data_IF_022402584568
#
_entry.id   IF_022402584568
#
_cell.length_a   1.000
_cell.length_b   1.000
_cell.length_c   1.000
_cell.angle_alpha   90.00
_cell.angle_beta   90.00
_cell.angle_gamma   90.00
#
_symmetry.space_group_name_H-M   'P 1'
#
loop_
_entity.id
_entity.type
_entity.pdbx_description
1 polymer ?
#
# COMPACT_ATOMS: atom_id res chain seq x y z
N UNK A 1 -17.12 -3.71 0.16
CA UNK A 1 -17.30 -3.05 1.09
C UNK A 1 -19.27 -2.01 1.81
N UNK A 2 -19.15 -1.64 3.23
CA UNK A 2 -20.07 -1.36 3.82
C UNK A 2 -20.07 -0.05 4.07
N UNK A 3 -20.90 0.67 3.25
CA UNK A 3 -21.29 2.43 3.20
C UNK A 3 -22.34 2.38 4.41
N UNK A 4 -22.49 2.80 5.72
CA UNK A 4 -23.43 2.66 6.49
C UNK A 4 -23.94 4.69 6.27
N UNK A 5 -23.37 5.26 5.29
CA UNK A 5 -24.50 6.68 5.30
C UNK A 5 -24.94 6.08 4.10
N UNK A 6 -24.80 5.29 3.62
CA UNK A 6 -25.79 4.94 1.93
C UNK A 6 -27.20 4.42 2.46
N UNK A 7 -27.04 3.34 3.55
CA UNK A 7 -27.94 2.52 4.20
C UNK A 7 -29.57 3.06 4.26
N UNK A 8 -30.01 2.76 3.34
CA UNK A 8 -32.17 2.80 3.54
C UNK A 8 -32.58 1.79 4.92
N UNK A 9 -31.77 0.64 5.55
CA UNK A 9 -32.10 0.26 6.49
C UNK A 9 -33.20 -1.16 5.64
N UNK A 10 -33.57 -1.03 4.57
CA UNK A 10 -34.29 -2.26 4.19
C UNK A 10 -34.04 -3.79 4.38
N UNK A 11 -33.06 -4.05 5.05
CA UNK A 11 -32.64 -5.60 5.44
C UNK A 11 -32.50 -6.77 4.49
N UNK A 12 -32.63 -6.50 3.23
CA UNK A 12 -32.36 -7.44 2.04
C UNK A 12 -31.33 -7.76 1.87
N UNK A 13 -30.08 -7.11 2.29
CA UNK A 13 -28.66 -7.78 2.43
C UNK A 13 -28.41 -9.06 3.87
N UNK A 14 -29.50 -8.96 4.74
CA UNK A 14 -29.29 -9.89 5.93
C UNK A 14 -29.78 -10.84 5.13
N UNK A 15 -31.19 -10.86 4.76
CA UNK A 15 -32.17 -11.98 4.42
C UNK A 15 -31.55 -12.91 3.23
N UNK A 16 -30.61 -11.72 2.31
CA UNK A 16 -29.69 -13.25 1.21
C UNK A 16 -28.32 -13.29 1.41
N UNK A 17 -27.57 -13.11 2.99
CA UNK A 17 -26.45 -13.12 3.34
C UNK A 17 -26.67 -14.83 3.74
N UNK A 18 -25.54 -15.81 3.58
CA UNK A 18 -26.22 -17.39 3.54
C UNK A 18 -24.70 -17.30 4.67
N UNK A 19 -24.10 -16.78 5.09
CA UNK A 19 -23.08 -16.71 6.13
C UNK A 19 -23.85 -16.26 7.63
N UNK A 20 -24.51 -15.08 7.67
CA UNK A 20 -25.43 -14.62 8.42
C UNK A 20 -24.62 -13.63 8.56
N UNK A 21 -23.31 -13.16 7.87
CA UNK A 21 -22.73 -12.03 8.51
C UNK A 21 -22.94 -10.74 8.37
N UNK A 22 -24.64 -10.50 7.84
CA UNK A 22 -25.25 -8.63 7.97
C UNK A 22 -25.88 -8.80 9.11
N UNK A 23 -26.09 -7.92 9.78
CA UNK A 23 -27.06 -7.45 10.76
C UNK A 23 -27.19 -6.11 10.39
N UNK A 24 -28.64 -5.89 10.75
CA UNK A 24 -28.99 -4.50 10.80
C UNK A 24 -29.64 -4.64 12.34
N UNK A 25 -29.40 -3.23 12.97
CA UNK A 25 -30.10 -2.57 14.37
C UNK A 25 -31.04 -1.76 14.33
N UNK A 26 -31.82 -1.22 15.10
CA UNK A 26 -32.45 0.13 14.75
C UNK A 26 -31.40 1.54 14.43
N UNK A 27 -30.15 1.52 14.78
CA UNK A 27 -29.26 2.65 14.91
C UNK A 27 -28.15 2.27 13.74
N UNK A 28 -27.74 1.09 13.37
CA UNK A 28 -26.61 0.50 12.61
C UNK A 28 -26.71 -0.36 12.11
N UNK A 29 -25.93 -0.73 10.94
CA UNK A 29 -25.40 -1.88 9.97
C UNK A 29 -24.12 -2.31 10.47
N UNK A 30 -24.08 -3.50 10.36
CA UNK A 30 -23.16 -4.29 10.61
C UNK A 30 -22.80 -5.19 10.12
N UNK A 31 -21.67 -5.66 9.68
CA UNK A 31 -21.06 -6.54 8.64
C UNK A 31 -19.51 -7.80 9.60
N UNK A 32 -20.03 -8.90 10.15
CA UNK A 32 -19.42 -9.84 10.31
C UNK A 32 -18.47 -9.83 9.58
N UNK A 33 -16.78 -9.58 9.62
CA UNK A 33 -16.19 -9.77 8.94
C UNK A 33 -15.04 -11.47 8.84
N UNK A 34 -15.55 -12.21 9.76
CA UNK A 34 -15.12 -13.62 10.45
C UNK A 34 -15.88 -14.43 9.62
N UNK A 35 -17.21 -14.07 9.42
CA UNK A 35 -18.70 -14.71 8.85
C UNK A 35 -18.35 -14.35 7.38
N UNK A 36 -18.06 -13.18 7.19
CA UNK A 36 -18.29 -12.92 5.30
C UNK A 36 -17.80 -13.67 4.59
N UNK A 37 -18.30 -14.78 3.88
CA UNK A 37 -17.58 -15.85 2.37
C UNK A 37 -17.10 -14.62 1.16
N UNK A 38 -17.00 -13.45 1.05
CA UNK A 38 -17.08 -12.17 0.26
C UNK A 38 -17.87 -12.57 -0.75
N UNK A 39 -19.08 -13.27 -1.08
CA UNK A 39 -19.88 -13.88 -1.99
C UNK A 39 -20.60 -12.79 -3.19
N UNK A 40 -20.42 -11.43 -2.60
CA UNK A 40 -21.54 -10.62 -3.30
C UNK A 40 -22.80 -10.23 -3.01
N UNK A 41 -22.90 -11.33 -3.02
CA UNK A 41 -24.94 -11.12 -2.81
C UNK A 41 -25.75 -9.65 -2.22
N UNK A 42 -24.95 -9.64 -1.18
CA UNK A 42 -25.44 -8.20 -0.73
C UNK A 42 -25.39 -7.30 -1.35
N UNK A 43 -24.12 -6.84 -2.16
CA UNK A 43 -24.09 -6.30 -3.17
C UNK A 43 -24.88 -5.76 -4.10
N UNK A 44 -25.68 -7.58 -4.60
CA UNK A 44 -26.73 -7.32 -5.48
C UNK A 44 -27.82 -7.09 -5.44
N UNK A 45 -27.94 -7.04 -4.15
CA UNK A 45 -29.42 -7.09 -3.78
C UNK A 45 -29.38 -5.12 -3.19
N UNK A 46 -28.98 -4.45 -2.96
CA UNK A 46 -28.38 -3.21 -2.29
C UNK A 46 -29.19 -1.91 -3.29
N UNK A 47 -30.61 -1.50 -3.02
CA UNK A 47 -31.31 -0.30 -4.15
C UNK A 47 -30.07 0.56 -4.22
N UNK A 48 -29.62 0.90 -3.02
CA UNK A 48 -28.22 2.46 -2.11
C UNK A 48 -26.80 1.86 -2.92
N UNK A 49 -27.02 1.14 -3.15
CA UNK A 49 -25.69 0.71 -3.38
C UNK A 49 -24.49 0.80 -1.75
N UNK A 50 -25.34 0.96 -0.70
CA UNK A 50 -24.36 1.11 0.69
C UNK A 50 -23.93 -0.79 0.67
N UNK A 51 -24.27 -1.43 0.38
CA UNK A 51 -23.44 -2.82 -0.06
C UNK A 51 -22.87 -2.46 -1.41
N UNK A 52 -21.30 -3.03 -1.91
CA UNK A 52 -21.02 -2.71 -2.64
C UNK A 52 -19.46 -4.00 -2.83
N UNK A 53 -19.37 -4.40 -3.99
CA UNK A 53 -18.03 -5.07 -4.42
C UNK A 53 -17.39 -4.24 -4.40
N UNK A 54 -15.99 -3.95 -4.23
CA UNK A 54 -14.78 -3.23 -4.83
C UNK A 54 -13.37 -3.69 -5.33
N UNK A 55 -13.24 -3.50 -6.58
CA UNK A 55 -12.53 -4.20 -7.22
C UNK A 55 -13.43 -5.28 -8.02
N UNK A 56 -12.36 -5.40 -9.21
CA UNK A 56 -12.93 -6.57 -10.42
C UNK A 56 -11.52 -7.66 -10.61
N UNK A 57 -11.95 -8.60 -10.60
CA UNK A 57 -11.35 -9.69 -11.23
C UNK A 57 -11.03 -9.32 -12.82
N UNK A 58 -9.65 -8.95 -13.29
CA UNK A 58 -9.36 -8.71 -14.38
C UNK A 58 -8.08 -9.65 -14.75
N UNK A 59 -7.89 -9.59 -16.11
CA UNK A 59 -6.10 -9.93 -16.64
C UNK A 59 -5.26 -9.35 -16.82
N UNK A 60 -4.08 -9.58 -17.09
CA UNK A 60 -3.27 -8.36 -17.09
C UNK A 60 -3.28 -8.08 -18.66
N UNK A 61 -3.71 -8.42 -19.31
CA UNK A 61 -4.03 -7.55 -20.77
C UNK A 61 -5.52 -6.74 -20.64
N UNK A 62 -6.32 -7.01 -19.47
CA UNK A 62 -7.37 -5.82 -19.17
C UNK A 62 -7.10 -5.13 -18.47
N UNK A 63 -6.33 -5.18 -17.20
CA UNK A 63 -5.23 -3.99 -16.47
C UNK A 63 -4.46 -2.94 -17.32
N UNK A 64 -4.16 -3.47 -18.40
CA UNK A 64 -2.92 -2.63 -19.36
C UNK A 64 -3.78 -1.87 -20.32
N UNK A 65 -4.51 -2.87 -21.20
CA UNK A 65 -5.98 -2.08 -21.60
C UNK A 65 -6.81 -0.46 -20.65
N UNK A 66 -6.99 -1.09 -19.70
CA UNK A 66 -7.39 0.23 -18.84
C UNK A 66 -6.91 1.56 -18.94
N UNK A 67 -5.43 0.94 -17.91
CA UNK A 67 -4.55 1.67 -17.99
C UNK A 67 -3.96 2.64 -19.16
N UNK A 68 -3.99 2.26 -20.45
CA UNK A 68 -3.71 2.84 -21.51
C UNK A 68 -5.03 3.86 -22.16
N UNK A 69 -5.95 3.83 -21.56
CA UNK A 69 -6.77 4.92 -22.06
C UNK A 69 -6.37 6.48 -21.50
N UNK A 70 -5.53 6.60 -20.61
CA UNK A 70 -4.99 7.13 -19.66
C UNK A 70 -3.36 8.00 -20.46
N UNK A 71 -3.24 7.23 -21.49
CA UNK A 71 -2.04 7.26 -21.93
C UNK A 71 -1.54 8.48 -22.65
N UNK A 72 -2.50 9.46 -23.17
CA UNK A 72 -2.29 10.80 -23.57
C UNK A 72 -1.78 11.45 -22.82
N UNK A 73 -1.85 11.41 -21.14
CA UNK A 73 -1.82 11.68 -19.64
C UNK A 73 -0.35 11.63 -19.09
N UNK A 74 -0.15 10.66 -19.67
CA UNK A 74 1.37 10.19 -19.57
C UNK A 74 2.66 11.26 -19.44
N UNK A 75 2.43 11.74 -21.06
CA UNK A 75 3.73 12.53 -21.17
C UNK A 75 4.78 11.97 -21.14
N UNK A 76 5.92 13.00 -21.07
CA UNK A 76 7.50 12.57 -20.69
C UNK A 76 7.95 12.23 -19.62
N UNK A 77 6.82 12.89 -18.46
CA UNK A 77 7.03 12.12 -17.24
C UNK A 77 6.00 11.51 -16.44
N UNK A 78 5.04 11.13 -16.82
CA UNK A 78 3.96 10.39 -16.33
C UNK A 78 4.38 9.12 -16.34
N UNK A 79 3.63 8.18 -15.98
CA UNK A 79 3.50 6.37 -16.05
C UNK A 79 2.87 6.15 -15.12
N UNK A 80 2.70 4.54 -14.91
CA UNK A 80 1.47 4.03 -14.04
C UNK A 80 2.27 3.45 -12.94
N UNK A 81 2.06 3.87 -11.49
CA UNK A 81 2.66 3.08 -10.46
C UNK A 81 1.44 1.88 -9.81
N UNK A 82 1.79 0.64 -9.46
CA UNK A 82 1.59 -0.25 -9.38
C UNK A 82 1.46 -0.49 -7.58
N UNK A 83 0.24 -0.27 -6.81
CA UNK A 83 0.44 -0.45 -5.80
C UNK A 83 -1.37 -1.31 -5.12
N UNK A 84 -1.50 -1.63 -3.87
CA UNK A 84 -2.72 -2.44 -3.50
C UNK A 84 -2.32 -2.67 -2.02
N UNK A 85 -2.24 -4.22 -2.22
CA UNK A 85 -1.61 -4.89 -0.99
C UNK A 85 0.12 -4.83 -1.27
N UNK A 86 -0.11 -6.26 -1.54
CA UNK A 86 1.47 -6.29 -2.45
C UNK A 86 1.22 -6.91 -3.42
N UNK A 87 1.81 -5.69 -4.83
CA UNK A 87 1.43 -6.00 -5.69
C UNK A 87 2.52 -7.17 -6.68
N UNK A 88 3.52 -6.94 -5.89
CA UNK A 88 4.61 -8.28 -6.39
C UNK A 88 3.81 -9.65 -5.99
N UNK A 89 2.79 -9.62 -5.16
CA UNK A 89 2.33 -11.14 -4.69
C UNK A 89 1.00 -11.04 -5.68
N UNK A 90 0.75 -10.69 -6.62
CA UNK A 90 -0.30 -10.47 -7.55
C UNK A 90 -0.26 -11.56 -8.92
N UNK A 91 -0.96 -12.22 -8.76
CA UNK A 91 -1.08 -13.68 -10.30
C UNK A 91 -0.84 -12.63 -11.68
N UNK A 92 -0.21 -12.70 -12.52
CA UNK A 92 0.13 -12.30 -13.45
C UNK A 92 1.00 -10.66 -13.48
N UNK A 93 1.51 -10.38 -12.35
CA UNK A 93 1.84 -9.58 -12.04
C UNK A 93 3.28 -8.93 -12.82
N UNK A 94 3.59 -9.87 -13.89
CA UNK A 94 5.03 -9.86 -14.25
C UNK A 94 4.51 -9.77 -15.67
N UNK A 95 3.52 -10.47 -15.99
CA UNK A 95 2.80 -10.72 -17.53
C UNK A 95 2.69 -8.78 -18.27
N UNK A 96 1.73 -8.21 -16.81
CA UNK A 96 1.27 -7.06 -17.05
C UNK A 96 2.77 -5.84 -16.80
N UNK A 97 3.79 -6.06 -16.11
CA UNK A 97 4.82 -5.40 -16.13
C UNK A 97 5.42 -5.28 -17.97
N UNK A 98 5.72 -6.81 -18.26
CA UNK A 98 6.29 -7.16 -19.34
C UNK A 98 5.36 -6.29 -20.86
N UNK A 99 3.65 -6.49 -20.28
CA UNK A 99 3.28 -5.53 -21.36
C UNK A 99 3.35 -4.02 -21.21
N UNK A 100 3.45 -3.23 -20.26
CA UNK A 100 3.82 -1.73 -20.16
C UNK A 100 5.30 -1.53 -20.83
N UNK A 101 5.99 -2.78 -20.08
CA UNK A 101 7.45 -2.12 -20.77
C UNK A 101 7.15 -2.45 -22.40
N UNK A 102 6.73 -3.13 -22.90
CA UNK A 102 6.65 -3.60 -24.30
C UNK A 102 5.95 -1.79 -25.10
N UNK A 103 4.97 -1.58 -24.09
CA UNK A 103 4.26 -0.07 -24.85
C UNK A 103 5.14 1.04 -24.40
N UNK A 104 6.35 1.24 -24.21
CA UNK A 104 6.98 2.23 -23.09
C UNK A 104 6.68 2.79 -22.29
N UNK A 105 5.75 2.14 -21.28
CA UNK A 105 5.14 3.13 -20.27
C UNK A 105 5.95 3.19 -19.06
N UNK A 106 6.26 4.45 -18.19
CA UNK A 106 7.10 4.35 -17.53
C UNK A 106 6.35 3.57 -15.73
N UNK A 107 6.96 2.65 -15.50
CA UNK A 107 6.25 1.79 -14.24
C UNK A 107 7.55 2.01 -12.82
N UNK A 108 6.27 2.42 -11.89
CA UNK A 108 6.31 2.38 -10.43
C UNK A 108 6.20 0.98 -10.02
N UNK A 109 7.18 0.88 -8.88
CA UNK A 109 6.24 -0.54 -8.44
C UNK A 109 6.03 -0.33 -6.73
N UNK A 110 5.06 0.01 -5.97
CA UNK A 110 5.23 0.49 -4.24
C UNK A 110 4.88 -1.03 -3.73
N UNK A 111 6.29 -1.27 -3.12
CA UNK A 111 5.86 -2.76 -2.46
C UNK A 111 7.07 -2.51 -1.18
N UNK A 112 5.81 -3.56 -0.29
CA UNK A 112 7.00 -3.86 0.94
C UNK A 112 7.94 -5.14 1.11
N UNK A 113 8.27 -5.13 -0.37
CA UNK A 113 9.40 -6.14 -0.84
C UNK A 113 9.07 -7.69 0.28
N UNK A 114 7.65 -8.02 0.46
CA UNK A 114 7.67 -9.16 0.74
C UNK A 114 6.74 -10.38 -0.35
N UNK A 115 7.58 -10.66 -1.08
CA UNK A 115 7.27 -11.22 -2.29
C UNK A 115 8.42 -12.62 -2.63
N UNK A 116 7.94 -13.81 -3.31
CA UNK A 116 8.69 -14.90 -3.97
C UNK A 116 9.95 -13.98 -4.67
N UNK A 117 11.55 -14.00 -4.30
CA UNK A 117 12.76 -13.71 -5.03
C UNK A 117 12.66 -13.69 -6.19
N UNK A 118 12.04 -15.34 -7.16
CA UNK A 118 12.09 -15.28 -8.33
C UNK A 118 11.33 -14.33 -9.38
N UNK A 119 9.83 -14.28 -8.53
CA UNK A 119 9.23 -12.71 -9.29
C UNK A 119 9.46 -11.70 -9.32
N UNK A 120 10.05 -11.27 -7.91
CA UNK A 120 11.68 -9.48 -7.95
C UNK A 120 12.36 -10.03 -8.91
N UNK A 121 13.34 -10.89 -9.10
CA UNK A 121 13.81 -11.11 -10.11
C UNK A 121 13.18 -10.84 -11.57
N UNK A 122 12.39 -11.65 -11.98
CA UNK A 122 12.07 -11.19 -13.86
C UNK A 122 11.40 -10.08 -13.50
N UNK A 123 10.99 -9.49 -12.28
CA UNK A 123 10.00 -7.76 -12.34
C UNK A 123 11.18 -6.86 -12.24
N UNK A 124 12.50 -6.78 -11.58
CA UNK A 124 13.43 -6.18 -11.89
C UNK A 124 13.68 -5.05 -13.29
N UNK A 125 13.91 -6.00 -14.23
CA UNK A 125 14.58 -5.58 -15.74
C UNK A 125 13.08 -4.52 -16.19
N UNK A 126 11.58 -5.01 -15.23
CA UNK A 126 11.08 -4.30 -16.49
C UNK A 126 10.18 -3.29 -15.25
N UNK A 127 10.48 -2.80 -14.32
CA UNK A 127 9.95 -2.03 -13.59
C UNK A 127 11.06 -0.86 -13.85
N UNK A 128 10.82 0.64 -13.86
CA UNK A 128 11.38 1.74 -13.79
C UNK A 128 12.13 2.13 -12.32
N UNK A 129 11.77 2.32 -11.20
CA UNK A 129 11.64 2.77 -10.15
C UNK A 129 11.06 1.92 -9.08
N UNK A 130 11.22 1.24 -8.24
CA UNK A 130 10.77 0.65 -6.64
C UNK A 130 10.71 1.52 -5.60
N UNK A 131 9.36 2.09 -5.32
CA UNK A 131 9.37 2.66 -4.20
C UNK A 131 8.91 1.69 -2.82
N UNK A 132 10.19 1.79 -2.39
CA UNK A 132 10.30 0.59 -1.18
C UNK A 132 10.32 0.86 0.04
N UNK A 133 8.95 0.33 0.84
CA UNK A 133 8.25 1.28 1.97
C UNK A 133 9.22 0.25 3.14
N UNK A 134 9.48 0.85 4.02
CA UNK A 134 10.41 0.55 5.66
C UNK A 134 9.91 0.88 6.57
N UNK A 135 8.53 0.36 6.87
CA UNK A 135 7.72 -0.11 7.82
C UNK A 135 8.43 0.52 9.80
N UNK A 136 9.81 -0.81 9.56
CA UNK A 136 9.93 0.05 10.89
C UNK A 136 11.41 -0.75 11.05
N UNK A 137 12.64 -0.12 11.24
CA UNK A 137 13.64 -0.45 11.23
C UNK A 137 14.26 -1.40 12.42
N UNK A 138 13.72 -1.68 13.33
CA UNK A 138 14.12 -2.31 14.52
C UNK A 138 13.22 -3.82 14.60
N UNK A 139 13.64 -5.26 14.47
CA UNK A 139 12.77 -6.09 13.75
C UNK A 139 11.87 -6.83 15.15
N UNK A 140 11.60 -6.75 16.21
CA UNK A 140 10.96 -6.53 17.28
C UNK A 140 9.78 -5.48 16.84
N UNK A 141 10.17 -4.76 16.87
CA UNK A 141 8.96 -3.04 16.33
C UNK A 141 8.36 -3.82 15.28
N UNK A 142 9.03 -4.15 14.18
CA UNK A 142 8.42 -4.44 12.57
C UNK A 142 7.83 -5.78 13.22
N UNK A 143 7.96 -6.78 13.29
CA UNK A 143 7.07 -7.81 13.42
C UNK A 143 5.88 -7.23 14.36
N UNK A 144 5.92 -6.63 15.69
CA UNK A 144 4.70 -6.59 16.24
C UNK A 144 3.86 -5.06 15.68
N UNK A 145 4.20 -4.69 14.32
CA UNK A 145 3.11 -3.87 13.90
C UNK A 145 3.05 -4.45 12.72
N UNK A 146 3.43 -5.35 11.93
CA UNK A 146 3.26 -5.77 10.89
C UNK A 146 3.07 -7.08 10.93
N UNK A 147 3.24 -7.55 11.80
CA UNK A 147 2.77 -9.30 11.74
C UNK A 147 4.36 -10.27 11.11
N UNK A 148 4.82 -9.57 10.34
CA UNK A 148 6.27 -10.24 9.67
C UNK A 148 7.42 -9.98 10.00
N UNK A 149 8.45 -11.00 9.67
CA UNK A 149 9.69 -10.58 10.29
C UNK A 149 10.17 -10.12 8.78
N UNK A 150 11.20 -8.84 9.21
CA UNK A 150 11.54 -7.63 8.38
C UNK A 150 13.00 -8.75 7.51
N UNK A 151 13.57 -9.71 8.17
CA UNK A 151 14.67 -10.17 7.22
C UNK A 151 14.61 -10.36 5.72
N UNK A 152 13.17 -11.46 5.08
CA UNK A 152 13.25 -11.72 3.87
C UNK A 152 12.88 -10.30 2.86
N UNK A 153 12.51 -9.02 3.43
CA UNK A 153 12.18 -7.50 2.82
C UNK A 153 13.50 -7.11 2.69
N UNK A 154 14.38 -7.58 4.05
CA UNK A 154 15.93 -6.29 3.86
C UNK A 154 16.37 -7.47 2.61
N UNK A 155 16.38 -8.67 2.65
CA UNK A 155 17.10 -9.56 1.80
C UNK A 155 16.50 -9.40 0.26
N UNK A 156 15.37 -9.30 -0.11
CA UNK A 156 14.61 -8.91 -1.26
C UNK A 156 14.85 -7.46 -1.77
N UNK A 157 15.43 -6.31 -1.07
CA UNK A 157 15.68 -4.97 -1.18
C UNK A 157 17.25 -5.26 -1.62
N UNK A 158 18.06 -6.30 -1.20
CA UNK A 158 19.68 -6.20 -1.69
C UNK A 158 19.78 -7.20 -2.63
N UNK A 159 18.74 -7.88 -3.41
CA UNK A 159 18.39 -8.64 -4.37
C UNK A 159 18.47 -7.66 -5.45
N UNK A 160 17.25 -6.95 -4.92
CA UNK A 160 16.77 -5.31 -6.24
C UNK A 160 18.00 -4.99 -6.22
N UNK A 161 18.69 -4.22 -5.34
CA UNK A 161 19.96 -3.64 -5.58
C UNK A 161 20.76 -4.11 -6.84
N UNK A 162 21.59 -5.73 -6.15
CA UNK A 162 22.51 -6.53 -6.89
C UNK A 162 21.90 -6.75 -8.59
N UNK A 163 20.73 -6.45 -8.68
CA UNK A 163 20.04 -6.37 -9.81
C UNK A 163 20.05 -5.65 -10.84
N UNK A 164 20.84 -4.36 -10.19
CA UNK A 164 20.57 -3.19 -10.51
C UNK A 164 19.46 -2.03 -10.66
N UNK A 165 18.41 -2.55 -9.71
CA UNK A 165 16.88 -1.52 -9.29
C UNK A 165 17.08 -0.62 -9.19
N UNK A 166 16.74 0.74 -9.47
CA UNK A 166 16.24 2.06 -9.17
C UNK A 166 15.44 1.84 -7.44
N UNK A 167 15.92 2.22 -6.84
CA UNK A 167 14.82 2.51 -5.62
C UNK A 167 14.89 3.93 -5.07
N UNK A 168 13.45 4.12 -4.26
CA UNK A 168 13.41 5.08 -3.77
C UNK A 168 12.53 4.78 -2.13
N UNK A 169 13.56 4.94 -1.22
CA UNK A 169 12.80 4.11 0.39
C UNK A 169 11.70 5.08 0.75
N UNK A 170 11.22 4.65 1.20
CA UNK A 170 9.59 5.05 1.85
C UNK A 170 9.26 4.76 3.28
N UNK A 171 9.31 5.71 3.91
CA UNK A 171 9.34 6.18 5.09
C UNK A 171 8.01 6.56 5.89
N UNK A 172 6.86 5.92 6.34
CA UNK A 172 5.84 6.50 7.00
C UNK A 172 6.11 6.96 8.52
N UNK A 173 5.90 8.37 8.96
CA UNK A 173 6.25 8.77 10.01
C UNK A 173 4.22 9.02 10.85
N UNK A 174 4.67 8.16 11.75
CA UNK A 174 3.76 8.07 12.70
C UNK A 174 4.32 7.65 13.86
N UNK A 175 3.07 8.51 14.56
CA UNK A 175 3.49 9.82 15.93
C UNK A 175 3.53 8.32 17.28
N UNK A 176 4.43 8.14 17.81
CA UNK A 176 4.96 7.51 19.03
C UNK A 176 5.63 5.68 18.28
N UNK A 177 5.48 5.94 17.14
CA UNK A 177 5.65 4.33 16.30
C UNK A 177 7.13 4.24 15.83
N UNK A 178 6.75 5.41 14.80
CA UNK A 178 8.34 5.29 13.80
C UNK A 178 8.89 6.80 13.85
N UNK A 179 9.08 7.79 15.13
CA UNK A 179 9.34 9.00 15.13
C UNK A 179 10.66 8.97 15.65
N UNK A 180 11.45 8.19 16.32
CA UNK A 180 12.48 8.06 17.25
C UNK A 180 13.71 7.75 16.12
N UNK A 181 14.77 8.92 16.52
CA UNK A 181 16.03 9.24 15.86
C UNK A 181 16.56 7.99 15.42
N UNK A 182 16.56 7.03 16.08
CA UNK A 182 17.45 5.42 15.84
C UNK A 182 16.73 5.37 14.87
N UNK A 183 15.63 5.35 14.22
CA UNK A 183 15.22 4.39 12.97
C UNK A 183 15.92 5.01 11.87
N UNK A 184 15.72 6.48 12.14
CA UNK A 184 16.21 7.48 10.76
C UNK A 184 17.62 6.78 10.36
N UNK A 185 17.92 6.71 11.75
CA UNK A 185 19.96 6.61 11.77
C UNK A 185 19.93 4.70 10.74
N UNK A 186 19.65 4.21 11.24
CA UNK A 186 19.25 3.29 10.69
C UNK A 186 18.61 3.12 9.18
N UNK A 187 17.49 3.40 8.69
CA UNK A 187 17.33 4.02 7.51
C UNK A 187 18.54 4.69 6.39
N UNK A 188 19.10 5.51 7.50
CA UNK A 188 20.39 6.27 6.72
C UNK A 188 21.30 4.65 6.00
N UNK A 189 21.46 4.03 6.92
CA UNK A 189 22.02 2.62 6.87
C UNK A 189 21.99 1.85 6.24
N UNK A 190 20.35 2.03 5.85
CA UNK A 190 20.22 0.79 4.56
C UNK A 190 20.19 1.92 3.72
N UNK A 191 19.72 3.03 3.49
CA UNK A 191 20.05 4.51 2.12
C UNK A 191 21.64 3.97 1.48
N UNK A 192 22.74 3.49 2.37
CA UNK A 192 24.29 4.14 2.10
C UNK A 192 24.49 2.43 1.91
N UNK A 193 23.72 1.21 2.44
CA UNK A 193 24.03 -0.09 1.56
C UNK A 193 23.51 -0.14 0.02
N UNK A 194 22.81 0.36 -0.56
CA UNK A 194 22.26 0.37 -2.10
C UNK A 194 22.92 1.30 -2.78
N UNK A 195 23.13 0.73 -4.03
CA UNK A 195 24.20 1.25 -5.18
C UNK A 195 23.23 2.55 -5.83
N UNK A 196 21.79 2.44 -6.03
CA UNK A 196 21.09 2.91 -6.96
C UNK A 196 19.69 3.18 -6.45
N UNK A 197 19.79 3.62 -4.95
CA UNK A 197 19.00 4.72 -4.36
C UNK A 197 19.00 6.10 -4.21
N UNK A 198 17.49 6.64 -4.92
CA UNK A 198 17.61 8.18 -5.23
C UNK A 198 17.40 8.80 -3.67
N UNK A 199 17.33 8.25 -2.65
CA UNK A 199 16.98 9.17 -1.60
C UNK A 199 15.84 8.08 -0.54
N UNK A 200 15.30 8.86 0.52
CA UNK A 200 14.31 8.90 1.24
C UNK A 200 13.04 9.59 1.22
N UNK A 201 12.32 9.25 1.16
CA UNK A 201 11.02 10.10 1.34
C UNK A 201 9.96 9.16 2.61
N UNK A 202 9.94 10.75 2.87
CA UNK A 202 8.99 10.71 4.16
C UNK A 202 7.26 10.80 4.25
N UNK A 203 6.45 9.74 4.11
CA UNK A 203 5.31 10.10 4.50
C UNK A 203 4.52 10.79 5.78
N UNK A 204 4.07 11.60 5.50
CA UNK A 204 3.33 11.82 7.15
C UNK A 204 2.07 11.06 6.90
N UNK A 205 1.74 10.36 8.40
CA UNK A 205 0.22 9.52 8.72
C UNK A 205 -0.61 10.83 8.69
N UNK A 206 -2.13 10.25 8.12
CA UNK A 206 -3.34 11.23 7.85
C UNK A 206 -4.21 9.57 8.04
N UNK A 207 -5.15 10.57 9.06
CA UNK A 207 -6.43 9.48 9.54
C UNK A 207 -7.35 8.88 7.98
N UNK A 208 -7.19 9.36 7.26
CA UNK A 208 -8.16 9.59 5.77
C UNK A 208 -8.28 7.90 5.44
N UNK A 209 -7.48 6.56 5.76
CA UNK A 209 -7.75 5.12 5.93
C UNK A 209 -8.66 4.68 6.62
N UNK A 210 -9.53 5.64 7.96
CA UNK A 210 -10.09 5.12 8.76
C UNK A 210 -11.70 5.10 7.99
N UNK A 211 -12.38 5.92 7.31
CA UNK A 211 -13.37 5.43 6.41
C UNK A 211 -13.48 4.33 5.97
N UNK A 212 -12.23 4.22 5.34
CA UNK A 212 -12.11 2.59 3.87
C UNK A 212 -12.08 1.39 4.99
N UNK A 213 -11.57 1.73 6.61
CA UNK A 213 -11.13 0.51 7.32
C UNK A 213 -12.53 0.35 8.35
N UNK A 214 -13.53 1.13 8.30
CA UNK A 214 -15.08 0.64 8.83
C UNK A 214 -15.68 0.51 7.94
N UNK A 215 -15.73 0.58 6.58
CA UNK A 215 -16.14 0.17 5.38
C UNK A 215 -15.95 -0.93 5.28
N UNK A 216 -15.11 -1.46 5.54
CA UNK A 216 -14.41 -3.06 5.68
C UNK A 216 -14.86 -3.32 6.77
N UNK A 217 -15.36 -3.23 7.67
CA UNK A 217 -16.18 -4.12 8.76
C UNK A 217 -14.31 -3.91 10.01
N UNK A 218 -13.62 -3.55 9.68
CA UNK A 218 -12.09 -3.33 10.71
C UNK A 218 -12.30 -2.03 11.53
N UNK A 219 -11.81 -2.46 12.86
CA UNK A 219 -11.84 -1.62 13.66
C UNK A 219 -10.83 -0.31 13.18
N UNK A 220 -11.29 0.75 13.18
CA UNK A 220 -10.23 1.57 12.93
C UNK A 220 -8.85 1.39 14.13
N UNK A 221 -8.18 1.13 13.49
CA UNK A 221 -6.55 1.48 14.18
C UNK A 221 -6.42 2.81 13.81
N UNK A 222 -5.82 3.97 15.21
CA UNK A 222 -5.17 5.20 14.98
C UNK A 222 -6.34 6.47 14.54
N UNK A 223 -5.79 7.38 14.74
CA UNK A 223 -6.57 8.44 14.84
C UNK A 223 -5.47 9.68 14.18
N UNK A 224 -6.13 11.03 15.07
CA UNK A 224 -5.48 12.41 15.04
C UNK A 224 -4.11 11.82 15.73
N UNK A 225 -4.28 11.48 16.95
CA UNK A 225 -3.07 11.21 17.88
C UNK A 225 -1.91 10.30 16.83
N UNK A 226 -1.87 9.78 16.31
CA UNK A 226 -1.07 9.29 15.32
C UNK A 226 -0.28 9.90 13.94
N UNK A 227 -0.86 11.00 13.94
CA UNK A 227 -0.64 12.25 13.44
C UNK A 227 0.70 12.72 13.98
N UNK A 228 1.93 12.78 13.03
CA UNK A 228 3.25 13.44 13.41
C UNK A 228 3.64 14.70 14.02
N UNK A 229 3.90 15.32 14.62
CA UNK A 229 4.20 16.70 15.12
C UNK A 229 5.20 17.32 14.33
N UNK A 230 5.25 19.21 13.69
CA UNK A 230 6.06 19.09 13.35
C UNK A 230 7.81 19.28 13.82
N UNK A 231 7.85 18.96 14.74
CA UNK A 231 8.94 19.02 15.54
C UNK A 231 9.71 17.17 15.27
N UNK A 232 8.27 16.15 15.48
CA UNK A 232 9.05 15.01 14.91
C UNK A 232 9.72 14.78 13.75
N UNK A 233 8.84 15.45 12.68
CA UNK A 233 9.14 15.54 11.36
C UNK A 233 10.76 16.62 10.93
N UNK A 234 10.75 17.64 11.71
CA UNK A 234 12.14 18.38 11.44
C UNK A 234 13.31 17.52 12.03
N UNK A 235 12.77 17.02 13.19
CA UNK A 235 13.95 15.47 13.84
C UNK A 235 14.72 14.64 12.72
N UNK A 236 13.64 14.03 12.01
CA UNK A 236 13.32 13.06 10.73
C UNK A 236 14.50 13.49 9.84
N UNK A 237 13.94 14.99 9.36
CA UNK A 237 14.78 15.92 8.11
C UNK A 237 16.27 16.12 8.66
N UNK A 238 16.48 16.10 9.92
CA UNK A 238 17.62 17.00 10.36
C UNK A 238 18.76 15.33 10.74
N UNK A 239 18.43 13.98 10.91
CA UNK A 239 19.14 12.96 11.51
C UNK A 239 19.25 12.74 9.46
N UNK A 240 18.30 12.44 9.01
CA UNK A 240 18.51 11.43 7.48
C UNK A 240 19.74 12.77 6.76
N UNK A 241 19.57 13.90 7.01
CA UNK A 241 20.50 14.87 6.11
C UNK A 241 21.56 15.34 6.79
N UNK A 242 22.08 15.18 8.48
CA UNK A 242 23.28 14.96 8.95
C UNK A 242 23.91 13.91 8.73
N UNK A 243 23.45 12.91 7.77
CA UNK A 243 24.01 11.35 6.83
C UNK A 243 23.95 11.92 5.87
N UNK A 244 23.62 12.46 5.14
CA UNK A 244 24.03 13.09 3.65
C UNK A 244 22.98 12.16 2.70
N UNK A 245 21.74 11.88 3.64
CA UNK A 245 20.95 11.21 3.11
C UNK A 245 20.12 12.22 1.78
N UNK A 246 19.32 12.28 0.62
CA UNK A 246 18.71 13.10 -0.17
C UNK A 246 17.13 12.75 0.57
N UNK A 247 16.65 13.81 1.09
CA UNK A 247 15.20 13.58 1.56
C UNK A 247 14.48 14.40 0.01
N UNK A 248 13.07 13.08 -0.06
CA UNK A 248 12.12 13.91 -0.96
C UNK A 248 10.76 13.95 -0.31
N UNK A 249 10.07 15.42 -0.51
CA UNK A 249 9.47 15.74 0.09
C UNK A 249 8.17 16.03 -1.36
N UNK A 250 7.56 14.78 -1.05
CA UNK A 250 6.08 15.39 -1.43
C UNK A 250 5.16 16.01 -0.60
N UNK A 251 5.28 17.77 -1.43
CA UNK A 251 4.27 18.99 -0.91
C UNK A 251 2.65 18.16 -1.05
N UNK A 252 2.49 17.75 0.39
CA UNK A 252 0.81 17.52 0.31
C UNK A 252 0.06 18.80 0.49
#
# INVERSE_FOLDING_TARGET
MLYSALCAGCGACVQICPSGAQALTQTDRYRDVSLCQSCGKCAAVCPTEACRTVGRDMTPAEVAAELMRDAAFYGDVGGVTLSGGEPLCAEGVVELLEILKRQGVHVVVETAGLCDPDVLRAAVPLVDVFYWDIKHTDPVRHKQYTGVDPTPILQNLALADSLGAVTRLRCLLVNGLTTDGEHFTRVAGIYHSLSRCEGVQLLRYHPMGSSKARALGLAGRGGGEWMPTHKQIKSALEVLAGQGVPVIIEEL
#
